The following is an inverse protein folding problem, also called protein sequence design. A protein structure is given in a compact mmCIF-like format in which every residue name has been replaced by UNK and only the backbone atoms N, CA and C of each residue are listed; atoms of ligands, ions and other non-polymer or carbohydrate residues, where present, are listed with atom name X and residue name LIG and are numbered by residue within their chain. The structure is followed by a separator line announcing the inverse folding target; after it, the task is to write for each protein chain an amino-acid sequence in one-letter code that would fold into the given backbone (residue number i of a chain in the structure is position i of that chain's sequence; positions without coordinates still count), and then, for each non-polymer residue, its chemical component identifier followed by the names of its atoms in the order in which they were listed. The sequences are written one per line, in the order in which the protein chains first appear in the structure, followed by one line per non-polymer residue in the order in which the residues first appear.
data_IF_591093902018
#
_entry.id   IF_591093902018
#
_cell.length_a   1.000
_cell.length_b   1.000
_cell.length_c   1.000
_cell.angle_alpha   90.00
_cell.angle_beta   90.00
_cell.angle_gamma   90.00
#
_symmetry.space_group_name_H-M   'P 1'
#
loop_
_entity.id
_entity.type
_entity.pdbx_description
1 polymer ?
#
# COMPACT_ATOMS: atom_id res chain seq x y z
N UNK A 1 -24.75 36.60 -17.95
CA UNK A 1 -25.60 35.45 -17.37
C UNK A 1 -25.16 33.73 -17.31
N UNK A 2 -24.37 33.64 -16.37
CA UNK A 2 -24.25 32.32 -15.89
C UNK A 2 -25.08 31.49 -15.60
N UNK A 3 -25.94 30.38 -16.64
CA UNK A 3 -26.88 29.49 -16.33
C UNK A 3 -26.01 28.60 -15.29
N UNK A 4 -27.02 28.87 -14.14
CA UNK A 4 -26.67 27.83 -12.97
C UNK A 4 -27.17 26.65 -13.63
N UNK A 5 -26.36 25.86 -13.70
CA UNK A 5 -26.89 24.12 -14.09
C UNK A 5 -27.12 23.66 -12.87
N UNK A 6 -28.95 22.99 -13.30
CA UNK A 6 -29.68 22.12 -12.49
C UNK A 6 -28.28 21.23 -11.91
N UNK A 7 -29.25 21.67 -10.18
CA UNK A 7 -27.75 20.61 -9.58
C UNK A 7 -28.55 18.80 -9.30
N UNK A 8 -29.52 19.11 -10.08
CA UNK A 8 -30.28 17.47 -9.81
C UNK A 8 -29.55 16.72 -10.99
N UNK A 9 -28.85 17.45 -12.47
CA UNK A 9 -28.32 16.97 -13.66
C UNK A 9 -27.00 16.37 -12.72
N UNK A 10 -26.60 17.24 -11.77
CA UNK A 10 -24.99 16.95 -11.06
C UNK A 10 -24.64 15.66 -10.32
N UNK A 11 -25.81 15.50 -9.77
CA UNK A 11 -25.92 14.29 -9.12
C UNK A 11 -25.74 12.81 -9.72
N UNK A 12 -26.70 12.22 -10.31
CA UNK A 12 -26.96 11.27 -11.16
C UNK A 12 -25.49 11.55 -12.28
N UNK A 13 -25.05 12.12 -12.74
CA UNK A 13 -23.94 12.25 -13.44
C UNK A 13 -22.32 11.79 -12.58
N UNK A 14 -22.43 12.38 -11.43
CA UNK A 14 -21.10 11.87 -10.45
C UNK A 14 -21.82 10.69 -9.82
N UNK A 15 -23.26 10.00 -9.71
CA UNK A 15 -23.44 8.58 -9.38
C UNK A 15 -23.12 7.53 -10.69
N UNK A 16 -23.15 7.84 -11.64
CA UNK A 16 -22.81 6.96 -12.69
C UNK A 16 -21.16 7.34 -12.77
N UNK A 17 -20.28 8.34 -13.27
CA UNK A 17 -18.88 8.40 -12.98
C UNK A 17 -18.77 6.96 -11.82
N UNK A 18 -19.01 7.47 -10.46
CA UNK A 18 -18.44 6.37 -9.55
C UNK A 18 -18.46 5.03 -9.69
N UNK A 19 -19.94 4.59 -10.21
CA UNK A 19 -20.24 3.56 -11.08
C UNK A 19 -19.66 2.85 -11.73
N UNK A 20 -18.76 3.90 -12.90
CA UNK A 20 -17.96 3.75 -14.21
C UNK A 20 -16.85 3.41 -13.99
N UNK A 21 -16.10 4.35 -13.19
CA UNK A 21 -14.72 4.31 -12.17
C UNK A 21 -14.15 4.01 -11.32
N UNK A 22 -14.94 4.64 -10.37
CA UNK A 22 -14.48 4.11 -8.51
C UNK A 22 -14.83 2.47 -8.60
N UNK A 23 -16.25 2.05 -8.70
CA UNK A 23 -16.68 0.95 -8.59
C UNK A 23 -15.56 -0.35 -9.05
N UNK A 24 -15.11 -0.20 -10.49
CA UNK A 24 -13.88 -1.20 -10.61
C UNK A 24 -12.64 -1.27 -9.88
N UNK A 25 -12.01 -0.28 -9.74
CA UNK A 25 -11.19 -0.01 -9.46
C UNK A 25 -10.88 -0.26 -7.63
N UNK A 26 -12.57 -0.48 -7.16
CA UNK A 26 -12.39 -0.72 -5.88
C UNK A 26 -12.51 -2.22 -5.64
N UNK A 27 -13.36 -2.92 -6.36
CA UNK A 27 -13.62 -4.32 -6.44
C UNK A 27 -11.93 -5.13 -7.32
N UNK A 28 -11.36 -4.22 -7.87
CA UNK A 28 -9.88 -4.65 -8.34
C UNK A 28 -8.74 -5.10 -6.95
N UNK A 29 -9.07 -4.18 -5.97
CA UNK A 29 -8.53 -4.26 -4.95
C UNK A 29 -9.03 -4.93 -3.41
N UNK A 30 -10.50 -5.81 -4.14
CA UNK A 30 -11.39 -6.80 -3.04
C UNK A 30 -10.47 -8.21 -2.29
N UNK A 31 -9.52 -8.46 -2.67
CA UNK A 31 -8.85 -9.23 -1.80
C UNK A 31 -7.32 -9.21 -1.25
N UNK A 32 -6.63 -9.57 -0.46
CA UNK A 32 -5.77 -9.38 0.16
C UNK A 32 -4.37 -9.49 -0.51
N UNK A 33 -4.26 -10.83 -1.80
CA UNK A 33 -3.58 -10.86 -2.66
C UNK A 33 -3.51 -9.67 -3.88
N UNK A 34 -4.49 -9.35 -4.27
CA UNK A 34 -5.06 -8.45 -5.66
C UNK A 34 -4.66 -7.01 -4.59
N UNK A 35 -4.68 -7.04 -3.71
CA UNK A 35 -4.07 -5.64 -2.60
C UNK A 35 -2.86 -5.34 -2.58
N UNK A 36 -2.31 -6.63 -3.16
CA UNK A 36 -0.49 -6.80 -2.37
C UNK A 36 0.40 -6.37 -4.23
N UNK A 37 -0.87 -7.10 -5.05
CA UNK A 37 -0.35 -6.73 -6.48
C UNK A 37 -0.21 -5.04 -7.09
N UNK A 38 -1.89 -4.84 -6.86
CA UNK A 38 -1.67 -3.28 -6.56
C UNK A 38 -0.78 -2.40 -6.09
N UNK A 39 -0.45 -2.34 -4.99
CA UNK A 39 0.66 -2.01 -4.15
C UNK A 39 2.14 -2.19 -4.78
N UNK A 40 2.07 -3.00 -5.06
CA UNK A 40 3.21 -3.54 -6.35
C UNK A 40 3.27 -2.75 -7.59
N UNK A 41 2.02 -2.71 -7.96
CA UNK A 41 1.94 -1.42 -9.40
C UNK A 41 2.36 -0.04 -9.21
N UNK A 42 2.27 0.17 -7.76
CA UNK A 42 2.81 1.64 -7.31
C UNK A 42 1.46 2.51 -7.02
N UNK A 43 0.28 1.86 -6.51
CA UNK A 43 -1.06 1.98 -5.82
C UNK A 43 -0.61 2.67 -4.31
N UNK A 44 -0.50 3.88 -4.30
CA UNK A 44 -0.28 4.41 -2.93
C UNK A 44 0.98 5.47 -3.26
N UNK A 45 1.83 6.35 -1.62
CA UNK A 45 2.70 7.38 -2.14
C UNK A 45 3.98 6.40 -2.00
N UNK A 46 4.78 6.39 -2.32
CA UNK A 46 5.79 5.53 -2.08
C UNK A 46 6.25 5.59 -1.05
N UNK A 47 6.40 6.61 -0.15
CA UNK A 47 7.75 6.58 1.43
C UNK A 47 6.11 5.89 1.99
N UNK A 48 5.09 5.43 1.70
CA UNK A 48 4.45 4.71 2.72
C UNK A 48 4.18 3.25 1.99
N UNK A 49 4.57 3.04 0.75
CA UNK A 49 4.54 1.48 0.23
C UNK A 49 5.52 0.92 0.79
N UNK A 50 6.99 1.64 1.31
CA UNK A 50 8.28 0.96 1.76
C UNK A 50 7.62 -0.33 2.76
N UNK A 51 6.38 0.55 3.58
CA UNK A 51 6.26 0.04 5.10
C UNK A 51 5.31 -0.81 4.83
N UNK A 52 4.26 -0.65 3.98
CA UNK A 52 2.86 -1.52 3.09
C UNK A 52 3.08 -2.57 2.74
N UNK A 53 4.12 -2.38 1.70
CA UNK A 53 4.13 -3.61 0.70
C UNK A 53 4.57 -4.99 1.81
N UNK A 54 6.08 -5.21 2.47
CA UNK A 54 5.95 -5.93 2.82
C UNK A 54 5.23 -6.69 4.38
N UNK A 55 4.65 -5.88 5.15
CA UNK A 55 2.94 -6.39 5.44
C UNK A 55 2.30 -7.09 4.94
N UNK A 56 1.36 -6.55 3.98
CA UNK A 56 0.91 -7.19 3.38
C UNK A 56 1.52 -8.48 2.58
N UNK A 57 2.72 -8.45 2.02
CA UNK A 57 2.53 -9.60 1.35
C UNK A 57 2.77 -11.15 2.76
N UNK A 58 3.56 -10.52 3.95
CA UNK A 58 3.75 -10.92 4.93
C UNK A 58 2.32 -11.90 5.45
N UNK A 59 1.03 -10.88 5.52
CA UNK A 59 -0.29 -11.19 5.95
C UNK A 59 -0.99 -12.04 5.05
N UNK A 60 -0.70 -11.93 3.41
CA UNK A 60 -0.81 -12.91 2.32
C UNK A 60 -0.09 -14.34 2.18
N UNK A 61 0.80 -14.46 3.38
CA UNK A 61 1.80 -15.68 3.23
C UNK A 61 2.74 -15.87 2.68
N UNK A 62 2.88 -14.36 1.99
CA UNK A 62 4.37 -14.40 0.93
C UNK A 62 5.39 -13.85 1.63
N UNK A 63 6.04 -14.99 2.47
CA UNK A 63 7.07 -14.29 3.60
C UNK A 63 8.52 -14.10 2.83
N UNK A 64 8.78 -14.92 1.68
CA UNK A 64 9.80 -14.80 1.01
C UNK A 64 10.10 -13.13 -0.05
N UNK A 65 9.14 -12.57 -0.03
CA UNK A 65 9.24 -11.74 -1.18
C UNK A 65 8.57 -10.32 -0.21
N UNK A 66 8.34 -10.61 1.20
CA UNK A 66 8.40 -9.88 2.46
C UNK A 66 9.37 -9.39 2.81
N UNK A 67 10.39 -10.80 3.18
CA UNK A 67 11.74 -10.64 3.19
C UNK A 67 12.09 -9.27 2.15
N UNK A 68 12.12 -9.72 1.00
CA UNK A 68 13.23 -9.39 0.34
C UNK A 68 12.86 -7.56 0.25
N UNK A 69 11.35 -7.48 0.55
CA UNK A 69 10.96 -5.88 0.16
C UNK A 69 11.69 -5.11 1.49
N UNK A 70 11.95 -5.82 2.69
CA UNK A 70 12.43 -5.14 3.88
C UNK A 70 14.12 -5.08 3.91
N UNK A 71 14.68 -5.98 2.68
CA UNK A 71 16.37 -6.12 3.10
C UNK A 71 16.66 -5.11 1.79
N UNK A 72 15.80 -5.07 1.12
CA UNK A 72 15.87 -3.92 -0.22
C UNK A 72 15.69 -2.31 0.49
N UNK A 73 14.75 -2.45 1.12
CA UNK A 73 14.37 -0.90 1.99
C UNK A 73 15.73 -0.44 2.98
N UNK A 74 16.06 -1.84 3.64
CA UNK A 74 17.63 -1.21 4.34
C UNK A 74 18.67 -0.94 3.54
N UNK A 75 18.97 -1.44 2.70
CA UNK A 75 20.08 -1.35 1.37
C UNK A 75 20.04 -0.24 1.07
N UNK A 76 18.50 0.58 0.76
CA UNK A 76 18.48 1.17 -0.03
C UNK A 76 18.88 2.69 1.00
N UNK A 77 18.28 2.77 2.87
CA UNK A 77 18.82 3.41 3.70
C UNK A 77 20.12 3.37 3.51
N UNK A 78 21.33 2.38 3.86
CA UNK A 78 22.51 2.66 3.68
C UNK A 78 22.65 3.24 5.33
N UNK A 79 23.61 4.34 4.82
CA UNK A 79 24.56 5.06 6.36
C UNK A 79 23.20 5.98 6.36
N UNK A 80 22.64 6.21 6.17
CA UNK A 80 22.03 7.52 6.52
C UNK A 80 21.36 7.71 8.06
N UNK A 81 21.19 8.72 8.55
CA UNK A 81 20.92 8.97 9.70
C UNK A 81 20.07 9.73 10.43
N UNK A 82 19.37 10.38 9.09
CA UNK A 82 18.32 10.86 9.75
C UNK A 82 17.16 10.22 10.29
N UNK A 83 15.99 11.26 11.00
CA UNK A 83 15.14 10.85 11.42
C UNK A 83 14.17 9.85 11.19
N UNK A 84 14.13 9.72 9.38
CA UNK A 84 13.01 8.70 8.50
C UNK A 84 13.84 7.35 8.56
N UNK A 85 15.40 7.49 8.56
CA UNK A 85 16.10 6.44 8.54
C UNK A 85 16.06 5.99 9.99
N UNK A 86 16.18 6.42 11.11
CA UNK A 86 16.14 5.89 12.47
C UNK A 86 14.67 4.81 12.83
N UNK A 87 13.44 5.86 11.95
CA UNK A 87 11.88 5.45 12.26
C UNK A 87 12.17 3.77 11.17
N UNK A 88 12.71 3.96 10.03
CA UNK A 88 12.86 2.93 8.81
C UNK A 88 13.60 1.34 9.79
N UNK A 89 14.85 1.62 10.13
CA UNK A 89 15.39 0.53 11.03
C UNK A 89 14.78 0.22 12.30
N UNK A 90 13.72 1.32 12.73
CA UNK A 90 12.89 0.45 13.80
C UNK A 90 11.62 -0.37 13.50
N UNK A 91 11.03 -0.27 12.18
CA UNK A 91 10.25 -0.86 11.53
C UNK A 91 10.65 -2.27 10.65
N UNK A 92 12.05 -1.97 10.16
CA UNK A 92 12.93 -3.48 9.90
C UNK A 92 13.07 -4.43 11.35
N UNK A 93 13.08 -3.79 12.04
CA UNK A 93 13.60 -4.87 13.36
C UNK A 93 12.06 -5.28 13.92
N UNK A 94 11.11 -4.26 14.31
CA UNK A 94 10.02 -4.96 14.51
C UNK A 94 9.40 -6.33 13.36
N UNK A 95 9.42 -5.48 12.31
CA UNK A 95 8.92 -6.69 11.27
C UNK A 95 9.48 -8.05 11.53
N UNK A 96 10.79 -8.11 11.41
CA UNK A 96 11.57 -9.06 11.40
C UNK A 96 11.15 -9.74 12.40
N UNK A 97 11.33 -9.21 13.68
CA UNK A 97 10.33 -9.80 15.20
C UNK A 97 9.22 -10.43 14.70
N UNK A 98 8.13 -9.78 14.60
CA UNK A 98 6.90 -10.70 14.05
C UNK A 98 6.79 -11.36 13.02
N UNK A 99 7.42 -11.30 11.78
CA UNK A 99 6.95 -11.93 10.85
C UNK A 99 7.53 -12.84 10.95
N UNK A 100 9.24 -12.90 10.70
CA UNK A 100 10.22 -13.85 10.47
C UNK A 100 11.21 -14.75 11.50
N UNK A 101 10.89 -14.40 12.37
CA UNK A 101 11.67 -14.86 13.96
C UNK A 101 10.62 -15.69 14.35
N UNK A 102 8.97 -15.30 14.35
CA UNK A 102 8.12 -16.36 14.96
C UNK A 102 7.24 -17.69 14.46
N UNK A 103 8.60 -18.64 13.55
CA UNK A 103 8.26 -19.18 13.21
C UNK A 103 8.59 -20.79 13.94
N UNK A 104 9.19 -20.39 14.83
CA UNK A 104 9.50 -21.59 15.37
C UNK A 104 8.41 -22.77 16.66
N UNK A 105 7.09 -22.53 16.19
CA UNK A 105 5.81 -23.01 16.95
C UNK A 105 4.90 -23.19 15.98
#
# INVERSE_FOLDING_TARGET
MVSVEDPDASVDDLILAVREYAMPFIESGSSLRALCELMGDGLGLEHQLVYRRPVACALAGDRDRAAGLVDAAETDLGDRDDAAAVELRAFVAAFRSRFLLSSSG
#
